data_IF_840654453884
#
_entry.id   IF_840654453884
#
_cell.length_a   1.000
_cell.length_b   1.000
_cell.length_c   1.000
_cell.angle_alpha   90.00
_cell.angle_beta   90.00
_cell.angle_gamma   90.00
#
_symmetry.space_group_name_H-M   'P 1'
#
loop_
_entity.id
_entity.type
_entity.pdbx_description
1 polymer ?
#
# COMPACT_ATOMS: atom_id res chain seq x y z
N UNK A 1 -32.62 43.59 40.70
CA UNK A 1 -31.78 43.03 40.02
C UNK A 1 -31.41 41.44 38.91
N UNK A 2 -31.74 41.46 37.73
CA UNK A 2 -31.78 40.33 37.18
C UNK A 2 -30.51 39.18 37.18
N UNK A 3 -30.71 37.94 37.74
CA UNK A 3 -30.54 37.41 36.35
C UNK A 3 -29.18 36.60 36.51
N UNK A 4 -28.44 35.11 36.14
CA UNK A 4 -30.06 34.14 35.80
C UNK A 4 -28.92 32.77 35.98
N UNK A 5 -29.13 31.90 35.87
CA UNK A 5 -28.89 30.25 36.04
C UNK A 5 -27.89 30.09 34.61
N UNK A 6 -26.99 29.19 34.68
CA UNK A 6 -26.47 28.56 33.42
C UNK A 6 -25.25 27.57 33.62
N UNK A 7 -24.89 26.33 34.11
CA UNK A 7 -23.87 25.52 34.29
C UNK A 7 -24.00 25.12 32.19
N UNK A 8 -22.23 25.44 32.05
CA UNK A 8 -22.50 25.08 30.46
C UNK A 8 -20.96 24.38 30.71
N UNK A 9 -21.37 23.31 30.00
CA UNK A 9 -20.32 22.11 30.05
C UNK A 9 -18.69 22.32 29.47
N UNK A 10 -17.91 21.47 30.24
CA UNK A 10 -16.79 20.79 29.23
C UNK A 10 -17.11 20.92 28.35
N UNK A 11 -16.81 21.61 26.76
CA UNK A 11 -16.57 21.48 25.72
C UNK A 11 -15.31 20.62 25.90
N UNK A 12 -15.89 19.33 25.53
CA UNK A 12 -15.73 18.39 25.03
C UNK A 12 -15.42 18.76 23.49
N UNK A 13 -13.77 19.40 22.91
CA UNK A 13 -13.59 19.59 22.17
C UNK A 13 -13.88 18.39 21.39
N UNK A 14 -14.98 19.13 20.32
CA UNK A 14 -15.68 17.41 19.43
C UNK A 14 -14.97 18.07 18.03
N UNK A 15 -14.03 17.31 18.14
CA UNK A 15 -13.23 17.32 17.04
C UNK A 15 -13.70 16.59 15.88
N UNK A 16 -14.52 17.36 15.23
CA UNK A 16 -15.15 16.92 13.81
C UNK A 16 -14.51 16.04 13.04
N UNK A 17 -14.06 15.10 13.58
CA UNK A 17 -14.17 13.57 12.30
C UNK A 17 -13.35 13.73 11.06
N UNK A 18 -12.23 13.54 10.74
CA UNK A 18 -11.36 12.52 10.45
C UNK A 18 -10.59 11.94 11.02
N UNK A 19 -11.27 10.59 11.16
CA UNK A 19 -10.56 9.54 11.81
C UNK A 19 -9.71 8.63 10.50
N UNK A 20 -8.40 8.67 10.51
CA UNK A 20 -7.55 8.20 9.59
C UNK A 20 -7.46 6.51 10.72
N UNK A 21 -8.82 6.07 10.30
CA UNK A 21 -9.17 4.88 10.86
C UNK A 21 -8.42 3.83 10.06
N UNK A 22 -7.36 2.87 10.35
CA UNK A 22 -6.82 1.78 9.08
C UNK A 22 -7.53 0.60 9.46
N UNK A 23 -7.95 -0.23 9.12
CA UNK A 23 -8.49 -1.45 8.86
C UNK A 23 -7.16 -2.74 8.76
N UNK A 24 -7.11 -3.74 10.03
CA UNK A 24 -6.08 -4.82 9.89
C UNK A 24 -6.29 -5.26 8.38
N UNK A 25 -5.57 -6.64 8.25
CA UNK A 25 -5.35 -7.44 7.24
C UNK A 25 -7.16 -8.69 7.14
N UNK A 26 -7.64 -8.41 8.62
CA UNK A 26 -8.72 -9.06 8.07
C UNK A 26 -10.04 -7.87 7.72
N UNK A 27 -9.84 -6.76 7.66
CA UNK A 27 -10.67 -5.65 7.11
C UNK A 27 -11.86 -5.16 8.68
N UNK A 28 -10.87 -5.25 9.76
CA UNK A 28 -11.91 -4.83 11.05
C UNK A 28 -10.99 -3.66 11.67
N UNK A 29 -11.94 -2.45 11.90
CA UNK A 29 -11.07 -1.49 12.90
C UNK A 29 -10.87 -2.29 14.26
N UNK A 30 -9.92 -2.15 14.79
CA UNK A 30 -9.48 -3.00 16.07
C UNK A 30 -8.54 -1.77 16.94
N UNK A 31 -8.64 -1.41 18.16
CA UNK A 31 -7.79 -0.37 19.51
C UNK A 31 -6.78 -1.60 18.92
N UNK A 32 -5.82 -0.92 18.82
CA UNK A 32 -4.12 -1.28 19.00
C UNK A 32 -3.56 0.14 19.82
N UNK A 33 -2.41 -0.32 20.89
CA UNK A 33 -1.50 0.15 21.12
C UNK A 33 -0.55 -0.15 20.61
N UNK A 34 1.09 1.09 20.84
CA UNK A 34 2.08 0.91 20.58
C UNK A 34 3.20 1.36 21.27
N UNK A 35 3.97 0.27 21.66
CA UNK A 35 5.77 1.03 22.36
C UNK A 35 6.10 2.04 21.90
N UNK A 36 6.83 2.59 22.90
CA UNK A 36 8.19 3.49 22.29
C UNK A 36 9.31 3.02 21.49
N UNK A 37 9.19 1.58 21.63
CA UNK A 37 10.30 0.99 20.36
C UNK A 37 9.36 0.94 18.75
N UNK A 38 8.12 0.68 19.20
CA UNK A 38 7.28 0.70 17.77
C UNK A 38 7.18 1.79 17.04
N UNK A 39 7.18 2.87 18.21
CA UNK A 39 7.20 4.26 17.55
C UNK A 39 8.57 4.70 16.83
N UNK A 40 9.76 4.69 17.80
CA UNK A 40 10.87 4.58 17.40
C UNK A 40 11.25 3.93 15.91
N UNK A 41 10.92 2.92 15.62
CA UNK A 41 11.30 1.83 14.27
C UNK A 41 10.37 2.57 13.43
N UNK A 42 8.87 2.98 13.60
CA UNK A 42 8.62 3.93 12.57
C UNK A 42 9.11 5.20 11.87
N UNK A 43 9.62 5.98 13.13
CA UNK A 43 9.80 7.11 12.70
C UNK A 43 11.25 6.90 11.83
N UNK A 44 12.24 5.78 12.15
CA UNK A 44 13.67 5.60 11.44
C UNK A 44 12.70 5.20 10.01
N UNK A 45 12.03 4.33 10.14
CA UNK A 45 11.60 3.49 8.39
C UNK A 45 10.51 4.95 7.78
N UNK A 46 9.58 5.81 8.37
CA UNK A 46 9.83 7.40 7.69
C UNK A 46 10.76 8.14 7.53
N UNK A 47 12.06 8.41 8.24
CA UNK A 47 13.01 8.87 7.80
C UNK A 47 13.07 8.45 6.69
N UNK A 48 13.33 7.01 6.42
CA UNK A 48 14.13 6.43 5.21
C UNK A 48 12.95 6.64 3.88
N UNK A 49 12.16 6.53 4.37
CA UNK A 49 10.77 6.89 2.94
C UNK A 49 11.20 8.29 2.60
N UNK A 50 11.02 9.23 3.39
CA UNK A 50 11.30 10.73 3.14
C UNK A 50 12.80 10.79 2.33
N UNK A 51 13.30 10.25 2.37
CA UNK A 51 14.87 9.80 1.91
C UNK A 51 15.01 9.63 0.26
N UNK A 52 14.23 8.34 -0.19
CA UNK A 52 14.03 8.24 -1.37
C UNK A 52 12.77 8.55 -1.94
N UNK A 53 12.17 9.77 -1.81
CA UNK A 53 11.11 10.66 -2.17
C UNK A 53 11.80 12.19 -1.88
N UNK A 54 12.38 13.05 -2.75
CA UNK A 54 12.57 14.05 -2.85
C UNK A 54 11.22 14.49 -3.28
N UNK A 55 10.57 15.23 -2.36
CA UNK A 55 9.73 15.77 -2.47
C UNK A 55 9.60 17.06 -3.93
N UNK A 56 8.59 16.35 -5.26
CA UNK A 56 8.71 17.84 -6.26
C UNK A 56 8.73 18.87 -5.53
N UNK A 57 9.64 19.75 -6.17
CA UNK A 57 10.04 21.07 -5.72
C UNK A 57 8.45 22.01 -6.27
N UNK A 58 7.42 21.57 -4.79
CA UNK A 58 6.42 22.53 -5.48
C UNK A 58 6.89 24.19 -4.53
N UNK A 59 7.06 24.85 -5.83
CA UNK A 59 7.22 26.45 -5.41
C UNK A 59 6.06 26.94 -4.28
N UNK A 60 6.85 27.54 -3.17
CA UNK A 60 5.95 28.02 -2.19
C UNK A 60 4.64 28.38 -3.14
N UNK A 61 3.45 28.08 -2.70
CA UNK A 61 2.33 28.51 -3.00
C UNK A 61 1.62 28.78 -1.48
N UNK A 62 1.23 29.50 -1.34
CA UNK A 62 0.45 30.51 0.16
C UNK A 62 -1.12 29.95 -0.42
N UNK A 63 -1.48 28.97 0.63
CA UNK A 63 -2.91 28.42 0.50
C UNK A 63 -3.24 29.46 1.21
N UNK A 64 -4.62 30.54 -0.14
CA UNK A 64 -5.14 31.44 0.50
C UNK A 64 -6.51 30.37 0.66
N UNK A 65 -7.05 30.24 2.09
CA UNK A 65 -8.25 29.72 2.23
C UNK A 65 -9.58 30.78 1.63
N UNK A 66 -9.81 30.58 0.71
CA UNK A 66 -11.03 31.43 0.30
C UNK A 66 -12.04 30.35 0.62
N UNK A 67 -13.01 30.63 1.54
CA UNK A 67 -13.81 30.09 2.51
C UNK A 67 -15.24 29.79 1.17
N UNK A 68 -15.08 30.39 0.28
CA UNK A 68 -16.16 30.80 -0.90
C UNK A 68 -15.85 29.56 -1.73
N UNK A 69 -14.82 28.94 -2.00
CA UNK A 69 -14.22 28.48 -2.98
C UNK A 69 -14.14 26.83 -3.09
N UNK A 70 -14.40 25.81 -3.60
CA UNK A 70 -14.13 24.31 -3.52
C UNK A 70 -12.75 24.37 -3.09
N UNK A 71 -12.16 23.92 -2.01
CA UNK A 71 -10.48 23.77 -1.79
C UNK A 71 -10.61 22.25 -2.40
N UNK A 72 -9.98 22.54 -3.62
CA UNK A 72 -9.22 21.13 -3.83
C UNK A 72 -8.00 20.63 -3.31
N UNK A 73 -7.83 19.78 -3.08
CA UNK A 73 -6.99 18.86 -1.93
C UNK A 73 -5.65 19.29 -3.16
N UNK A 74 -4.24 19.51 -2.50
CA UNK A 74 -2.86 18.93 -2.79
C UNK A 74 -3.00 17.42 -3.58
N UNK A 75 -3.42 16.90 -3.23
CA UNK A 75 -3.65 15.37 -3.87
C UNK A 75 -3.95 15.80 -5.73
N UNK A 76 -4.49 16.32 -5.88
CA UNK A 76 -4.93 16.88 -7.31
C UNK A 76 -4.20 16.91 -8.08
N UNK A 77 -3.03 17.30 -7.81
CA UNK A 77 -1.56 17.78 -8.70
C UNK A 77 -0.01 17.44 -8.46
N UNK A 78 -0.33 15.77 -7.95
CA UNK A 78 0.26 14.60 -7.78
C UNK A 78 0.58 14.68 -9.16
N UNK A 79 1.93 14.91 -10.42
CA UNK A 79 2.11 14.51 -11.59
C UNK A 79 2.75 12.53 -11.49
N UNK A 80 1.61 11.69 -11.23
CA UNK A 80 1.86 10.07 -10.84
C UNK A 80 3.02 9.63 -11.70
N UNK A 81 3.34 10.43 -13.02
CA UNK A 81 4.35 9.89 -13.74
C UNK A 81 5.83 10.03 -13.34
N UNK A 82 5.51 11.16 -12.30
CA UNK A 82 6.91 11.58 -11.71
C UNK A 82 7.11 11.05 -10.37
N UNK A 83 6.23 9.94 -9.91
CA UNK A 83 6.35 9.36 -8.46
C UNK A 83 7.40 8.33 -8.87
N UNK A 84 8.37 7.76 -8.14
CA UNK A 84 9.40 6.44 -8.18
C UNK A 84 8.28 5.33 -7.83
N UNK A 85 8.84 4.00 -8.14
CA UNK A 85 7.80 2.71 -7.84
C UNK A 85 7.60 2.57 -6.68
N UNK A 86 8.35 2.51 -5.64
CA UNK A 86 8.30 2.43 -4.38
C UNK A 86 7.20 3.82 -3.66
N UNK A 87 7.41 5.04 -4.41
CA UNK A 87 5.98 5.74 -3.97
C UNK A 87 4.52 5.35 -4.08
N UNK A 88 4.69 4.87 -5.47
CA UNK A 88 3.36 4.56 -5.98
C UNK A 88 2.80 2.97 -5.44
N UNK A 89 3.93 2.56 -4.92
CA UNK A 89 3.46 0.95 -4.11
C UNK A 89 2.98 1.58 -3.07
N UNK A 90 3.41 2.65 -1.82
CA UNK A 90 2.84 3.14 -0.88
C UNK A 90 2.05 3.87 -0.89
N UNK A 91 1.37 4.29 -2.10
CA UNK A 91 0.29 4.19 -2.49
C UNK A 91 -0.77 3.72 -2.08
N UNK A 92 -0.95 3.01 -2.78
CA UNK A 92 -1.53 1.90 -2.91
C UNK A 92 -1.85 1.04 -1.33
N UNK A 93 -0.74 1.04 -0.80
CA UNK A 93 -0.72 0.41 0.73
C UNK A 93 -1.67 1.43 1.28
N UNK A 94 -1.88 2.54 1.22
CA UNK A 94 -2.89 3.50 2.16
C UNK A 94 -3.97 3.38 1.43
N UNK A 95 -3.89 2.92 0.33
CA UNK A 95 -5.62 2.84 -0.29
C UNK A 95 -6.17 1.33 0.31
N UNK A 96 -5.41 0.48 -0.18
CA UNK A 96 -5.73 -0.78 0.73
C UNK A 96 -5.85 -0.73 2.44
N UNK A 97 -5.39 -0.07 3.26
CA UNK A 97 -5.43 0.05 4.53
C UNK A 97 -6.69 0.71 5.59
N UNK A 98 -7.21 1.90 4.19
CA UNK A 98 -7.74 2.66 4.37
C UNK A 98 -9.30 2.20 4.34
N UNK A 99 -9.51 0.71 3.25
CA UNK A 99 -10.51 0.12 3.22
C UNK A 99 -10.72 -1.60 4.15
N UNK A 100 -11.69 -1.42 4.45
CA UNK A 100 -12.51 -2.37 5.45
C UNK A 100 -12.40 -3.39 4.50
N UNK A 101 -12.65 -3.59 3.13
CA UNK A 101 -13.37 -4.64 2.29
C UNK A 101 -12.43 -5.26 1.44
N UNK A 102 -12.39 -6.83 1.78
CA UNK A 102 -11.33 -7.78 1.22
C UNK A 102 -10.99 -7.33 0.32
N UNK A 103 -11.78 -7.19 -0.74
CA UNK A 103 -11.33 -7.46 -1.98
C UNK A 103 -10.61 -5.92 -2.54
N UNK A 104 -11.78 -5.38 -1.89
CA UNK A 104 -10.46 -4.04 -2.49
C UNK A 104 -8.92 -3.99 -1.56
N UNK A 105 -8.55 -4.94 -0.54
CA UNK A 105 -7.74 -4.81 0.01
C UNK A 105 -6.68 -5.60 -0.88
N UNK A 106 -7.28 -6.95 -1.22
CA UNK A 106 -6.16 -8.06 -1.77
C UNK A 106 -5.87 -7.13 -3.43
N UNK A 107 -6.92 -6.42 -4.42
CA UNK A 107 -6.50 -5.77 -5.22
C UNK A 107 -5.31 -4.61 -5.29
N UNK A 108 -5.63 -3.77 -4.37
CA UNK A 108 -4.42 -2.83 -4.03
C UNK A 108 -3.39 -3.26 -3.42
N UNK A 109 -3.16 -4.34 -2.72
CA UNK A 109 -2.39 -5.37 -2.42
C UNK A 109 -1.42 -6.08 -3.45
N UNK A 110 -1.98 -6.21 -4.87
CA UNK A 110 -1.52 -6.55 -6.04
C UNK A 110 -1.07 -5.46 -6.57
N UNK A 111 -1.75 -4.32 -6.58
CA UNK A 111 -1.24 -3.24 -7.09
C UNK A 111 0.11 -2.45 -6.66
N UNK A 112 0.79 -3.10 -5.09
CA UNK A 112 1.74 -2.68 -4.82
C UNK A 112 2.92 -3.83 -5.43
N UNK A 113 2.68 -5.07 -5.22
CA UNK A 113 3.53 -5.89 -6.39
C UNK A 113 3.69 -5.22 -7.66
N UNK A 114 2.66 -4.62 -8.49
CA UNK A 114 2.65 -4.61 -9.80
C UNK A 114 3.61 -3.27 -10.15
N UNK A 115 3.52 -2.61 -9.16
CA UNK A 115 4.07 -0.83 -8.86
C UNK A 115 5.51 -1.82 -9.18
N UNK A 116 6.33 -2.58 -8.28
CA UNK A 116 7.40 -2.67 -7.98
C UNK A 116 8.32 -4.03 -8.71
N UNK A 117 6.93 -4.91 -9.32
CA UNK A 117 7.63 -6.03 -10.11
C UNK A 117 7.51 -6.11 -11.43
N UNK A 118 6.71 -5.18 -12.03
CA UNK A 118 6.37 -4.99 -13.60
C UNK A 118 7.30 -4.60 -14.49
N UNK A 119 8.40 -3.38 -14.21
CA UNK A 119 9.23 -2.84 -14.80
C UNK A 119 8.69 -2.21 -15.99
N UNK A 120 7.35 -1.95 -15.94
CA UNK A 120 6.53 -1.50 -16.99
C UNK A 120 6.31 -2.95 -18.32
N UNK A 121 6.42 -3.53 -17.82
CA UNK A 121 6.23 -4.95 -18.94
C UNK A 121 4.25 -4.95 -19.13
N UNK A 122 4.14 -4.93 -19.80
CA UNK A 122 2.71 -5.19 -20.41
C UNK A 122 2.32 -6.45 -20.50
N UNK A 123 3.29 -7.37 -21.25
CA UNK A 123 2.93 -9.20 -21.43
C UNK A 123 3.18 -9.63 -20.53
N UNK A 124 2.24 -10.94 -20.59
CA UNK A 124 2.65 -11.64 -19.01
C UNK A 124 3.00 -11.29 -17.54
N UNK A 125 2.56 -9.88 -17.59
CA UNK A 125 2.24 -9.51 -16.20
C UNK A 125 1.98 -10.48 -15.00
N UNK A 126 0.94 -10.93 -14.98
CA UNK A 126 0.84 -11.81 -14.08
C UNK A 126 2.10 -13.54 -13.70
N UNK A 127 2.48 -13.50 -15.25
CA UNK A 127 3.85 -14.70 -14.66
C UNK A 127 4.97 -13.93 -14.24
N UNK A 128 4.88 -12.89 -14.89
CA UNK A 128 6.30 -11.93 -14.44
C UNK A 128 6.79 -11.51 -12.79
N UNK A 129 5.31 -10.87 -12.53
CA UNK A 129 5.43 -10.49 -10.47
C UNK A 129 5.03 -11.72 -10.10
N UNK A 130 4.27 -13.09 -10.68
CA UNK A 130 4.43 -14.27 -9.74
C UNK A 130 5.82 -15.10 -9.71
N UNK A 131 6.46 -14.86 -10.76
CA UNK A 131 7.94 -15.28 -10.96
C UNK A 131 9.21 -14.26 -9.89
N UNK A 132 8.92 -13.26 -10.21
CA UNK A 132 9.66 -11.49 -9.57
C UNK A 132 9.86 -11.94 -8.07
N UNK A 133 8.17 -12.06 -7.60
CA UNK A 133 8.19 -11.44 -6.35
C UNK A 133 8.58 -12.82 -5.87
N UNK A 134 8.16 -14.69 -6.22
CA UNK A 134 9.23 -15.80 -5.62
C UNK A 134 10.39 -15.74 -5.80
N UNK A 135 10.84 -15.41 -6.35
CA UNK A 135 12.79 -15.00 -6.72
C UNK A 135 13.45 -14.18 -5.43
N UNK A 136 12.59 -13.18 -5.05
CA UNK A 136 12.66 -12.38 -4.35
C UNK A 136 12.82 -12.48 -2.95
N UNK A 137 11.46 -12.96 -2.69
CA UNK A 137 10.95 -13.58 -1.51
C UNK A 137 11.71 -14.97 -0.37
N UNK A 138 11.42 -16.13 -1.35
CA UNK A 138 11.49 -17.04 -1.40
C UNK A 138 12.96 -17.75 -1.34
N UNK A 139 13.91 -18.31 -0.30
CA UNK A 139 15.19 -18.99 0.28
C UNK A 139 15.14 -20.30 -0.69
N UNK A 140 14.37 -21.09 -0.77
CA UNK A 140 14.65 -22.26 -1.88
C UNK A 140 13.31 -22.45 -2.58
N UNK A 141 13.66 -23.76 -3.87
CA UNK A 141 12.84 -24.20 -4.40
C UNK A 141 11.43 -24.27 -4.20
N UNK A 142 10.96 -25.06 -3.22
CA UNK A 142 9.85 -25.42 -2.35
C UNK A 142 8.50 -24.04 -2.27
N UNK A 143 9.89 -23.34 -1.39
CA UNK A 143 9.01 -21.67 -1.02
C UNK A 143 8.68 -20.97 -2.11
N UNK A 144 10.03 -20.68 -3.05
CA UNK A 144 9.34 -19.58 -4.28
C UNK A 144 8.40 -20.60 -5.42
N UNK A 145 7.97 -21.61 -5.33
CA UNK A 145 6.75 -22.56 -5.86
C UNK A 145 5.77 -22.07 -5.52
N UNK A 146 5.42 -22.28 -3.82
CA UNK A 146 4.10 -21.88 -3.54
C UNK A 146 4.02 -20.56 -3.12
N UNK A 147 5.14 -19.19 -3.31
CA UNK A 147 5.22 -18.37 -3.49
C UNK A 147 4.62 -17.37 -4.95
N UNK A 148 4.98 -18.17 -6.19
CA UNK A 148 4.68 -18.14 -7.40
C UNK A 148 3.16 -18.43 -7.84
N UNK A 149 2.91 -19.92 -7.08
CA UNK A 149 1.67 -20.59 -7.46
C UNK A 149 0.80 -19.00 -6.33
N UNK A 150 0.80 -18.74 -4.90
CA UNK A 150 -0.31 -17.57 -4.31
C UNK A 150 -0.37 -16.12 -5.08
N UNK A 151 0.75 -15.58 -5.63
CA UNK A 151 0.72 -14.49 -6.07
C UNK A 151 0.02 -14.91 -7.40
N UNK A 152 0.09 -15.68 -8.45
CA UNK A 152 -0.29 -16.36 -9.35
C UNK A 152 -2.28 -16.24 -9.02
N UNK A 153 -1.98 -16.71 -7.79
CA UNK A 153 -4.00 -16.98 -7.53
C UNK A 153 -4.22 -15.50 -7.18
N UNK A 154 -4.03 -14.84 -6.06
CA UNK A 154 -4.43 -13.07 -5.97
C UNK A 154 -4.44 -12.38 -6.79
N UNK A 155 -3.66 -12.06 -7.94
CA UNK A 155 -3.60 -11.68 -9.50
C UNK A 155 -4.74 -11.96 -9.77
N UNK A 156 -5.09 -13.06 -9.70
CA UNK A 156 -6.37 -13.60 -10.55
C UNK A 156 -7.92 -13.35 -10.45
N UNK A 157 -7.57 -13.43 -8.32
CA UNK A 157 -8.75 -13.02 -7.46
C UNK A 157 -8.65 -11.24 -8.34
N UNK A 158 -7.94 -10.82 -8.16
CA UNK A 158 -7.77 -8.84 -8.23
C UNK A 158 -8.50 -8.60 -9.33
N UNK A 159 -7.93 -9.47 -11.24
CA UNK A 159 -8.18 -9.53 -12.43
C UNK A 159 -9.90 -9.49 -12.80
N UNK A 160 -10.32 -10.46 -12.19
CA UNK A 160 -11.82 -10.78 -11.80
C UNK A 160 -12.19 -9.47 -11.06
N UNK A 161 -11.86 -9.48 -10.21
CA UNK A 161 -12.95 -7.91 -9.34
C UNK A 161 -12.73 -6.83 -10.23
N UNK A 162 -11.49 -6.71 -10.70
CA UNK A 162 -11.41 -5.29 -11.19
C UNK A 162 -11.95 -5.14 -12.44
N UNK A 163 -12.13 -6.11 -13.17
CA UNK A 163 -12.70 -6.55 -14.63
C UNK A 163 -14.67 -6.97 -14.49
N UNK A 164 -15.07 -6.85 -13.18
CA UNK A 164 -16.43 -6.65 -12.70
C UNK A 164 -16.25 -8.70 -13.31
N UNK A 165 -15.78 -9.21 -13.10
CA UNK A 165 -15.88 -10.24 -13.79
C UNK A 165 -16.54 -11.65 -12.21
N UNK A 166 -17.33 -12.45 -12.34
CA UNK A 166 -17.69 -12.97 -11.47
C UNK A 166 -16.38 -13.94 -10.73
N UNK A 167 -16.55 -14.41 -9.49
CA UNK A 167 -15.38 -15.24 -8.92
C UNK A 167 -15.81 -16.67 -8.55
N UNK A 168 -15.11 -17.93 -8.49
CA UNK A 168 -15.54 -19.05 -8.46
C UNK A 168 -16.07 -18.91 -7.00
N UNK A 169 -17.26 -19.74 -6.77
CA UNK A 169 -18.11 -20.10 -5.51
C UNK A 169 -17.49 -19.65 -4.15
N UNK A 170 -16.57 -21.00 -3.95
CA UNK A 170 -15.53 -21.08 -3.17
C UNK A 170 -14.41 -19.94 -3.31
N UNK A 171 -13.87 -18.79 -3.44
CA UNK A 171 -12.70 -18.27 -3.45
C UNK A 171 -14.20 -16.71 -3.33
N UNK A 172 -15.10 -16.94 -3.23
CA UNK A 172 -16.36 -15.91 -3.01
C UNK A 172 -15.83 -15.90 -0.86
N UNK A 173 -16.37 -17.02 -0.60
CA UNK A 173 -16.37 -17.16 0.66
C UNK A 173 -15.41 -16.26 1.73
N UNK A 174 -15.89 -15.46 2.44
CA UNK A 174 -15.28 -14.67 3.47
C UNK A 174 -14.80 -14.99 4.06
N UNK A 175 -14.26 -16.04 4.71
CA UNK A 175 -13.21 -16.85 5.36
C UNK A 175 -12.13 -16.80 4.60
N UNK A 176 -12.12 -17.14 3.57
CA UNK A 176 -10.98 -17.58 2.17
C UNK A 176 -10.36 -16.65 2.07
N UNK A 177 -11.09 -15.50 1.84
CA UNK A 177 -10.81 -13.81 1.20
C UNK A 177 -10.31 -13.34 2.32
N UNK A 178 -10.26 -13.67 4.14
CA UNK A 178 -9.80 -13.40 5.13
C UNK A 178 -8.40 -13.57 5.13
N UNK A 179 -8.21 -15.45 4.91
CA UNK A 179 -7.28 -15.40 4.87
C UNK A 179 -6.17 -15.12 3.69
N UNK A 180 -6.91 -15.12 2.41
CA UNK A 180 -5.94 -14.49 1.37
C UNK A 180 -5.34 -13.36 1.60
N UNK A 181 -6.41 -12.35 2.00
CA UNK A 181 -5.66 -10.94 2.51
C UNK A 181 -5.07 -10.62 4.06
N UNK A 182 -5.17 -11.44 4.49
CA UNK A 182 -4.20 -11.88 5.79
C UNK A 182 -2.36 -12.25 5.11
N UNK A 183 -2.62 -13.04 4.10
CA UNK A 183 -1.38 -14.21 3.84
C UNK A 183 -0.39 -13.02 2.81
N UNK A 184 -1.54 -12.33 2.43
CA UNK A 184 -1.03 -11.42 0.94
C UNK A 184 -0.54 -10.06 1.79
N UNK A 185 -1.48 -9.58 2.68
CA UNK A 185 -0.67 -8.52 3.58
C UNK A 185 0.83 -8.46 4.22
N UNK A 186 0.84 -9.89 5.27
CA UNK A 186 2.17 -10.18 5.08
C UNK A 186 3.65 -10.31 4.48
N UNK A 187 3.04 -10.80 3.26
CA UNK A 187 3.66 -10.48 2.26
C UNK A 187 4.49 -9.20 0.98
N UNK A 188 2.94 -8.22 1.61
CA UNK A 188 3.35 -6.88 1.16
C UNK A 188 4.40 -6.43 2.27
N UNK A 189 4.48 -6.92 3.10
CA UNK A 189 5.04 -6.07 4.48
C UNK A 189 6.29 -6.73 4.43
N UNK A 190 6.72 -8.00 4.23
CA UNK A 190 8.43 -8.74 3.79
C UNK A 190 8.87 -7.79 2.84
N UNK A 191 7.85 -7.44 1.57
CA UNK A 191 8.28 -7.25 0.16
C UNK A 191 8.72 -5.32 0.93
N UNK A 192 8.10 -4.91 1.20
CA UNK A 192 8.29 -3.41 1.10
C UNK A 192 9.44 -3.07 1.96
N UNK A 193 9.20 -3.65 3.53
CA UNK A 193 10.98 -3.62 4.40
C UNK A 193 11.73 -3.96 3.16
N UNK A 194 12.35 -5.23 2.76
CA UNK A 194 12.88 -5.55 2.01
C UNK A 194 13.41 -4.86 0.91
N UNK A 195 12.45 -3.91 0.02
CA UNK A 195 12.45 -2.57 -0.91
C UNK A 195 13.44 -1.27 0.03
N UNK A 196 12.46 -1.56 1.02
CA UNK A 196 13.02 0.70 1.60
C UNK A 196 14.04 0.26 2.48
N UNK A 197 14.34 -1.01 2.88
CA UNK A 197 15.77 -1.20 3.98
C UNK A 197 17.20 -1.86 3.33
N UNK A 198 16.88 -2.32 2.02
CA UNK A 198 17.61 -3.71 1.84
C UNK A 198 17.99 -2.75 0.27
N UNK A 199 17.04 -3.02 -0.31
CA UNK A 199 17.11 -3.24 -2.47
C UNK A 199 16.83 -1.68 -2.69
N UNK A 200 16.49 -0.99 -1.87
CA UNK A 200 15.95 0.53 -2.37
C UNK A 200 16.54 1.75 -3.44
N UNK A 201 17.97 0.99 -3.66
CA UNK A 201 18.11 1.47 -5.27
C UNK A 201 18.44 0.78 -6.08
N UNK A 202 18.14 -0.81 -6.37
CA UNK A 202 17.36 -1.56 -7.06
C UNK A 202 16.35 -1.26 -7.17
N UNK A 203 14.96 -1.03 -7.11
CA UNK A 203 14.05 -0.48 -7.12
C UNK A 203 13.97 1.06 -7.54
N UNK A 204 15.16 1.91 -7.25
CA UNK A 204 14.92 3.11 -7.96
C UNK A 204 15.62 2.77 -9.97
N UNK A 205 16.17 1.90 -9.56
CA UNK A 205 16.61 1.34 -11.45
C UNK A 205 15.87 1.93 -12.28
N UNK A 206 16.25 2.63 -13.40
CA UNK A 206 15.38 2.28 -14.90
C UNK A 206 14.61 0.99 -14.89
N UNK A 207 13.59 1.22 -15.91
CA UNK A 207 12.96 -0.39 -16.17
C UNK A 207 13.47 -1.60 -16.65
N UNK A 208 14.68 -0.88 -17.63
CA UNK A 208 15.27 -2.10 -18.29
C UNK A 208 16.16 -2.45 -17.66
N UNK A 209 17.18 -1.55 -16.54
CA UNK A 209 18.20 -2.08 -15.66
C UNK A 209 17.59 -2.94 -14.34
N UNK A 210 16.14 -2.53 -14.12
CA UNK A 210 15.33 -3.46 -12.78
C UNK A 210 15.13 -4.73 -13.39
N UNK A 211 14.50 -5.08 -14.88
CA UNK A 211 14.87 -6.22 -15.68
C UNK A 211 15.86 -7.08 -15.56
N UNK A 212 16.66 -6.37 -15.89
CA UNK A 212 18.09 -7.04 -15.73
C UNK A 212 18.67 -7.66 -14.80
N UNK A 213 18.30 -6.71 -13.99
CA UNK A 213 18.19 -7.36 -12.38
C UNK A 213 17.46 -8.82 -12.07
N UNK A 214 16.44 -8.64 -12.17
CA UNK A 214 15.52 -9.86 -11.64
C UNK A 214 16.01 -10.80 -12.60
N UNK A 215 16.88 -10.35 -13.74
CA UNK A 215 16.91 -11.36 -14.93
C UNK A 215 18.13 -12.60 -14.65
N UNK A 216 19.05 -11.60 -14.15
CA UNK A 216 20.43 -11.74 -13.39
C UNK A 216 20.13 -12.79 -11.87
N UNK A 217 19.05 -12.51 -11.15
CA UNK A 217 18.57 -13.21 -10.23
C UNK A 217 18.41 -14.09 -10.17
N UNK A 218 17.67 -14.71 -11.63
CA UNK A 218 16.44 -16.27 -12.30
C UNK A 218 17.60 -17.31 -12.50
N UNK A 219 19.03 -16.75 -12.34
CA UNK A 219 20.03 -17.51 -12.57
C UNK A 219 20.74 -17.90 -11.55
N UNK A 220 20.89 -17.41 -10.53
CA UNK A 220 21.58 -17.89 -9.13
C UNK A 220 20.75 -18.76 -7.92
#
# INVERSE_FOLDING_TARGET
>A
MYGGIYSFSLRRATIQNFFHSYSNALGRFEDTSYTLNDINYAMQLGQKIKALSPEPVTENYKLELDLNEISFSKAHYINYNQLSRIRRALQFLNQARSSPQLLVKISFYVLVLECLFSANDATEINHKISERVAIYVGVNGEEKYKLFKFVKKVYGIRSKYVHGQMMDKKLSENAILSEISKELDELVRIVLLKVILVDSANFLLKDEALTEWFNSSLFK
#
